data_IF_695621692065
#
_entry.id   IF_695621692065
#
_cell.length_a   1.000
_cell.length_b   1.000
_cell.length_c   1.000
_cell.angle_alpha   90.00
_cell.angle_beta   90.00
_cell.angle_gamma   90.00
#
_symmetry.space_group_name_H-M   'P 1'
#
loop_
_entity.id
_entity.type
_entity.pdbx_description
1 polymer ?
#
# COMPACT_ATOMS: atom_id res chain seq x y z
N UNK A 1 0.83 13.04 9.43
CA UNK A 1 1.04 12.32 8.38
C UNK A 1 1.82 11.44 7.89
N UNK A 2 1.93 10.23 7.91
CA UNK A 2 3.41 9.41 7.02
C UNK A 2 2.81 9.77 5.82
N UNK A 3 3.94 10.06 5.25
CA UNK A 3 4.19 10.03 3.54
C UNK A 3 5.30 8.96 3.05
N UNK A 4 4.92 8.24 2.69
CA UNK A 4 5.38 6.79 2.12
C UNK A 4 6.15 6.97 1.00
N UNK A 5 5.41 7.91 0.01
CA UNK A 5 5.88 8.08 -1.20
C UNK A 5 6.53 9.76 -1.38
N UNK A 6 7.07 10.06 -1.99
CA UNK A 6 7.37 11.35 -2.43
C UNK A 6 6.54 11.65 -2.78
N UNK A 7 5.60 13.02 -2.86
CA UNK A 7 4.57 14.00 -3.53
C UNK A 7 4.58 13.77 -5.06
N UNK A 8 5.87 14.32 -5.80
CA UNK A 8 5.58 13.87 -7.43
C UNK A 8 6.18 12.72 -7.69
N UNK A 9 6.47 11.31 -6.94
CA UNK A 9 6.46 10.12 -7.25
C UNK A 9 4.64 9.79 -6.76
N UNK A 10 4.09 10.41 -6.47
CA UNK A 10 2.52 9.65 -6.46
C UNK A 10 1.46 10.41 -7.09
N UNK A 11 1.80 11.84 -7.12
CA UNK A 11 1.52 12.50 -8.89
C UNK A 11 1.57 12.33 -10.08
N UNK A 12 3.19 11.82 -10.19
CA UNK A 12 3.68 11.49 -11.65
C UNK A 12 2.88 9.88 -11.88
N UNK A 13 2.20 9.01 -10.95
CA UNK A 13 1.47 7.90 -11.35
C UNK A 13 -0.15 7.73 -11.48
N UNK A 14 -0.05 6.90 -13.30
CA UNK A 14 -1.50 7.19 -13.40
C UNK A 14 -2.06 5.93 -12.34
N UNK A 15 -1.67 5.61 -11.31
CA UNK A 15 -1.84 4.43 -10.24
C UNK A 15 -2.68 5.37 -9.14
N UNK A 16 -3.50 5.25 -8.76
CA UNK A 16 -3.93 6.04 -7.06
C UNK A 16 -3.14 5.16 -5.95
N UNK A 17 -2.56 6.10 -5.39
CA UNK A 17 -1.79 5.20 -3.96
C UNK A 17 -2.91 4.74 -2.99
N UNK A 18 -2.52 3.27 -2.72
CA UNK A 18 -3.26 2.66 -1.87
C UNK A 18 -2.57 2.17 -0.77
N UNK A 19 -3.53 2.23 0.33
CA UNK A 19 -3.80 1.78 1.50
C UNK A 19 -3.99 0.76 2.47
N UNK A 20 -3.34 -0.24 2.35
CA UNK A 20 -4.03 -1.68 3.02
C UNK A 20 -3.61 -1.86 4.28
N UNK A 21 -4.74 -1.68 5.24
CA UNK A 21 -4.90 -1.88 6.40
C UNK A 21 -4.68 -3.40 7.03
N UNK A 22 -3.89 -3.72 8.02
CA UNK A 22 -3.55 -4.80 8.49
C UNK A 22 -4.42 -5.36 9.50
N UNK A 23 -4.87 -6.49 9.62
CA UNK A 23 -5.30 -6.98 10.69
C UNK A 23 -4.49 -6.85 11.94
N UNK A 24 -3.35 -7.16 11.52
CA UNK A 24 -2.15 -7.75 12.88
C UNK A 24 -0.93 -7.20 12.32
N UNK A 25 -0.06 -7.54 13.39
CA UNK A 25 1.32 -6.68 12.88
C UNK A 25 2.04 -7.78 11.83
N UNK A 26 2.27 -7.47 10.90
CA UNK A 26 2.86 -8.03 9.99
C UNK A 26 4.59 -8.65 10.46
N UNK A 27 4.69 -9.73 10.31
CA UNK A 27 6.35 -10.46 11.40
C UNK A 27 7.37 -9.79 10.39
N UNK A 28 8.59 -9.74 10.55
CA UNK A 28 9.69 -9.54 9.97
C UNK A 28 9.69 -9.83 8.71
N UNK A 29 9.81 -11.25 8.55
CA UNK A 29 9.78 -12.38 7.14
C UNK A 29 9.06 -11.61 5.86
N UNK A 30 7.12 -11.23 6.59
CA UNK A 30 6.48 -11.57 5.87
C UNK A 30 6.62 -9.79 5.49
N UNK A 31 6.83 -9.00 6.27
CA UNK A 31 7.25 -7.66 5.77
C UNK A 31 8.62 -7.79 4.71
N UNK A 32 9.50 -8.42 4.62
CA UNK A 32 10.55 -8.38 3.88
C UNK A 32 10.44 -9.25 2.29
N UNK A 33 9.63 -9.99 2.70
CA UNK A 33 8.83 -10.63 1.47
C UNK A 33 8.04 -9.99 0.45
N UNK A 34 6.80 -9.25 1.17
CA UNK A 34 6.35 -8.61 0.54
C UNK A 34 7.12 -7.11 -0.18
N UNK A 35 7.84 -6.93 0.92
CA UNK A 35 8.70 -5.64 0.00
C UNK A 35 9.44 -6.36 -1.32
N UNK A 36 9.90 -7.21 -1.24
CA UNK A 36 10.78 -7.94 -2.28
C UNK A 36 9.99 -8.31 -3.43
N UNK A 37 8.26 -8.40 -3.42
CA UNK A 37 7.31 -8.15 -4.25
C UNK A 37 7.45 -7.04 -5.07
N UNK A 38 8.06 -5.82 -4.64
CA UNK A 38 7.83 -4.42 -5.21
C UNK A 38 8.59 -4.65 -6.85
N UNK A 39 8.01 -4.53 -7.59
CA UNK A 39 8.28 -3.75 -8.93
C UNK A 39 8.81 -2.47 -9.56
N UNK A 40 9.39 -2.43 -10.23
CA UNK A 40 9.01 -0.63 -10.71
C UNK A 40 8.02 -0.17 -10.63
N UNK A 41 7.41 -0.81 -11.58
CA UNK A 41 5.93 -0.58 -11.48
C UNK A 41 4.87 -0.96 -10.43
N UNK A 42 5.15 -1.11 -9.39
CA UNK A 42 4.19 -1.63 -8.41
C UNK A 42 5.36 -1.28 -7.22
N UNK A 43 5.05 -0.20 -6.75
CA UNK A 43 6.01 0.64 -5.07
C UNK A 43 5.60 0.06 -3.87
N UNK A 44 5.66 -0.97 -2.87
CA UNK A 44 5.34 -1.51 -1.69
C UNK A 44 6.52 -0.81 -0.56
N UNK A 45 5.55 -0.12 0.41
CA UNK A 45 6.08 0.57 1.51
C UNK A 45 5.37 0.20 2.62
N UNK A 46 5.97 -0.30 4.03
CA UNK A 46 5.63 -0.61 5.35
C UNK A 46 5.49 0.86 5.82
N UNK A 47 4.24 1.07 6.72
CA UNK A 47 4.48 1.76 7.41
C UNK A 47 5.24 1.68 8.94
N UNK A 48 5.20 2.47 10.17
CA UNK A 48 5.59 2.20 11.00
C UNK A 48 4.46 1.51 12.19
N UNK A 49 3.35 1.39 11.43
CA UNK A 49 2.08 0.86 12.06
C UNK A 49 1.44 0.00 11.47
N UNK A 50 0.41 -0.60 10.81
CA UNK A 50 -0.10 -1.59 10.67
C UNK A 50 -0.40 -1.58 9.29
N UNK A 51 0.06 -0.56 8.36
CA UNK A 51 -0.07 -0.57 7.45
C UNK A 51 0.89 -0.60 6.33
N UNK A 52 0.36 -1.27 5.22
CA UNK A 52 0.95 -1.26 3.72
C UNK A 52 0.71 -0.33 2.51
N UNK A 53 1.62 0.42 2.18
CA UNK A 53 1.37 1.77 1.05
C UNK A 53 1.93 0.84 -0.06
N UNK A 54 0.72 0.95 -0.83
CA UNK A 54 0.95 0.33 -2.70
C UNK A 54 0.90 1.32 -3.44
N UNK A 55 1.91 1.93 -4.26
CA UNK A 55 1.58 2.91 -5.45
C UNK A 55 1.80 1.81 -6.81
N UNK A 56 0.81 1.56 -7.71
CA UNK A 56 1.04 1.07 -9.03
C UNK A 56 1.19 2.06 -9.65
N UNK A 57 2.03 2.05 -10.79
CA UNK A 57 2.33 2.93 -11.87
C UNK A 57 0.97 3.19 -12.88
N UNK A 58 0.32 1.89 -12.99
CA UNK A 58 -1.17 2.23 -13.54
C UNK A 58 -2.25 1.99 -12.72
N UNK A 59 -3.30 1.51 -13.35
CA UNK A 59 -4.17 0.90 -12.16
C UNK A 59 -3.73 -0.01 -11.74
N UNK A 60 -4.83 -0.12 -10.47
CA UNK A 60 -4.80 -1.45 -9.33
C UNK A 60 -4.96 -2.89 -10.27
N UNK A 61 -5.82 -2.42 -11.42
CA UNK A 61 -6.22 -3.83 -11.99
C UNK A 61 -4.99 -4.11 -13.13
N UNK A 62 -4.19 -3.09 -13.66
CA UNK A 62 -3.35 -3.22 -14.90
C UNK A 62 -1.83 -3.35 -13.78
N UNK A 63 -1.93 -3.67 -12.65
CA UNK A 63 -0.59 -4.16 -11.92
C UNK A 63 -0.02 -5.54 -11.86
N UNK A 64 0.77 -6.15 -12.09
CA UNK A 64 1.39 -7.23 -12.04
C UNK A 64 2.08 -7.91 -10.51
N UNK A 65 1.35 -6.92 -9.50
CA UNK A 65 1.80 -7.16 -8.62
C UNK A 65 1.21 -8.73 -8.14
N UNK A 66 1.70 -9.19 -7.09
CA UNK A 66 0.87 -10.50 -6.63
C UNK A 66 -0.10 -10.62 -5.82
N UNK A 67 -0.67 -9.62 -5.92
CA UNK A 67 -1.66 -9.33 -4.77
C UNK A 67 -2.67 -10.81 -3.81
N UNK A 68 -2.36 -12.18 -4.52
CA UNK A 68 -2.56 -13.49 -3.71
C UNK A 68 -1.53 -13.78 -3.01
N UNK A 69 -0.53 -13.46 -2.90
CA UNK A 69 1.11 -13.32 -2.56
C UNK A 69 1.27 -12.84 -1.28
N UNK A 70 0.72 -11.30 -1.41
CA UNK A 70 0.50 -10.21 -0.84
C UNK A 70 -0.52 -10.86 0.44
N UNK A 71 -2.02 -11.15 -0.16
CA UNK A 71 -2.80 -11.59 1.12
C UNK A 71 -2.47 -13.34 1.88
N UNK A 72 -1.74 -14.04 1.48
CA UNK A 72 -0.80 -15.22 2.22
C UNK A 72 0.07 -14.74 3.04
N UNK A 73 0.38 -13.62 2.45
CA UNK A 73 1.81 -12.73 3.80
C UNK A 73 0.95 -12.21 4.81
N UNK A 74 0.34 -11.30 4.82
CA UNK A 74 -0.29 -10.32 5.59
C UNK A 74 -1.95 -10.92 6.01
N UNK A 75 -2.55 -11.45 5.15
CA UNK A 75 -3.89 -11.84 5.72
C UNK A 75 -4.97 -11.54 5.39
N UNK A 76 -6.03 -11.29 6.41
CA UNK A 76 -7.31 -10.34 6.25
C UNK A 76 -6.37 -8.45 5.96
N UNK A 77 -6.59 -8.18 5.09
CA UNK A 77 -6.51 -6.43 5.02
C UNK A 77 -7.71 -5.98 4.31
N UNK A 78 -7.41 -4.44 4.93
CA UNK A 78 -8.78 -3.47 4.33
C UNK A 78 -8.09 -2.70 3.09
N UNK A 79 -8.38 -2.44 1.99
CA UNK A 79 -7.48 -1.64 1.29
C UNK A 79 -8.59 -0.37 0.72
N UNK A 80 -8.21 0.92 0.94
CA UNK A 80 -8.76 1.76 0.30
C UNK A 80 -7.91 2.78 -0.34
N UNK A 81 -7.78 3.76 -0.91
CA UNK A 81 -7.32 4.87 -1.62
C UNK A 81 -6.89 6.17 -0.76
N UNK A 82 -5.81 6.03 -0.81
CA UNK A 82 -5.00 7.14 0.22
C UNK A 82 -6.01 8.39 0.40
N UNK A 83 -6.75 9.40 -0.77
CA UNK A 83 -7.51 10.71 -0.80
C UNK A 83 -8.65 9.72 0.00
N UNK A 84 -9.56 8.75 -0.33
CA UNK A 84 -10.33 8.23 1.07
C UNK A 84 -9.99 8.07 2.36
N UNK A 85 -8.71 7.84 2.29
CA UNK A 85 -8.11 8.08 3.95
C UNK A 85 -8.03 8.98 4.72
N UNK A 86 -7.26 10.16 3.61
CA UNK A 86 -7.74 11.57 4.00
C UNK A 86 -8.70 11.95 4.45
N UNK A 87 -10.04 11.57 3.52
CA UNK A 87 -11.75 12.44 3.75
C UNK A 87 -11.78 11.90 4.40
N UNK A 88 -11.69 10.42 5.53
CA UNK A 88 -12.28 10.18 6.72
C UNK A 88 -11.27 10.74 7.57
N UNK A 89 -10.39 10.83 7.62
CA UNK A 89 -9.41 11.71 8.76
C UNK A 89 -10.02 13.03 9.18
N UNK A 90 -9.80 13.70 7.54
CA UNK A 90 -10.95 15.03 7.97
C UNK A 90 -12.09 14.66 8.22
N UNK A 91 -13.02 13.70 8.41
CA UNK A 91 -14.14 13.98 8.65
C UNK A 91 -14.69 13.92 10.02
N UNK A 92 -13.65 12.71 10.62
CA UNK A 92 -13.38 11.91 11.69
C UNK A 92 -12.74 12.41 13.10
N UNK A 93 -11.25 13.41 12.79
CA UNK A 93 -10.67 13.82 13.48
C UNK A 93 -10.08 15.15 13.49
#
# INVERSE_FOLDING_TARGET
AHQPFDAAAVEGSKGKLQVLFLSGEPSCEARTEVTGLATDSDRLEFSAARELFWLPAGGTLESELDSKRVGALLGTSTSRTKGTVDQMCAKFF
#
